data_IF_368393945098
#
_entry.id   IF_368393945098
#
_cell.length_a   1.000
_cell.length_b   1.000
_cell.length_c   1.000
_cell.angle_alpha   90.00
_cell.angle_beta   90.00
_cell.angle_gamma   90.00
#
_symmetry.space_group_name_H-M   'P 1'
#
loop_
_entity.id
_entity.type
_entity.pdbx_description
1 polymer ?
#
# COMPACT_ATOMS: atom_id res chain seq x y z
N UNK A 1 18.82 -1.91 4.79
CA UNK A 1 17.90 -2.31 3.37
C UNK A 1 17.88 -2.23 2.62
N UNK A 2 17.70 -3.04 1.63
CA UNK A 2 18.60 -3.12 0.13
C UNK A 2 17.86 -2.60 -0.98
N UNK A 3 16.64 -2.30 -0.54
CA UNK A 3 15.49 -2.28 -1.47
C UNK A 3 14.95 -0.75 -1.38
N UNK A 4 14.95 -0.46 -3.05
CA UNK A 4 14.46 1.38 -2.92
C UNK A 4 13.22 1.35 -3.12
N UNK A 5 12.53 2.32 -2.46
CA UNK A 5 10.93 2.83 -2.94
C UNK A 5 10.61 3.34 -3.81
N UNK A 6 9.65 2.78 -4.67
CA UNK A 6 9.52 3.77 -5.86
C UNK A 6 7.94 3.64 -5.79
N UNK A 7 6.91 4.56 -5.84
CA UNK A 7 5.61 5.31 -5.94
C UNK A 7 5.10 5.27 -7.48
N UNK A 8 3.55 4.53 -7.66
CA UNK A 8 3.06 5.10 -8.82
C UNK A 8 2.63 6.31 -8.27
N UNK A 9 2.59 7.03 -9.64
CA UNK A 9 2.18 8.85 -9.38
C UNK A 9 0.92 8.58 -8.81
N UNK A 10 0.08 7.78 -8.50
CA UNK A 10 -1.43 8.19 -7.65
C UNK A 10 -1.07 7.89 -6.31
N UNK A 11 -0.09 7.26 -5.88
CA UNK A 11 -0.15 6.82 -4.28
C UNK A 11 -0.40 8.08 -3.73
N UNK A 12 0.07 9.11 -3.82
CA UNK A 12 -0.53 10.30 -3.11
C UNK A 12 -1.90 10.37 -3.19
N UNK A 13 -2.21 10.61 -3.91
CA UNK A 13 -3.71 10.64 -4.32
C UNK A 13 -4.86 9.64 -3.52
N UNK A 14 -4.46 8.47 -3.76
CA UNK A 14 -4.72 7.69 -2.63
C UNK A 14 -4.51 7.85 -1.29
N UNK A 15 -3.67 8.14 -1.00
CA UNK A 15 -3.05 7.99 0.33
C UNK A 15 -3.89 9.45 1.06
N UNK A 16 -4.22 10.56 0.30
CA UNK A 16 -4.68 11.92 0.91
C UNK A 16 -6.22 11.94 0.70
N UNK A 17 -6.92 10.77 -0.13
CA UNK A 17 -8.10 10.59 -0.22
C UNK A 17 -8.77 9.60 0.83
N UNK A 18 -8.07 8.83 1.72
CA UNK A 18 -8.30 8.20 2.91
C UNK A 18 -7.94 8.98 3.85
N UNK A 19 -6.78 9.63 4.18
CA UNK A 19 -6.05 10.22 5.20
C UNK A 19 -7.65 11.71 5.43
N UNK A 20 -7.81 11.94 4.57
CA UNK A 20 -8.78 13.23 4.57
C UNK A 20 -10.33 12.47 5.13
N UNK A 21 -11.08 11.02 4.75
CA UNK A 21 -12.30 10.32 4.95
C UNK A 21 -11.67 10.18 6.27
N UNK A 22 -10.73 9.57 6.86
CA UNK A 22 -10.71 9.20 8.25
C UNK A 22 -10.85 10.42 9.27
N UNK A 23 -10.20 11.43 8.76
CA UNK A 23 -9.87 12.57 9.83
C UNK A 23 -11.20 13.46 9.78
N UNK A 24 -12.22 13.24 8.83
CA UNK A 24 -13.64 14.00 8.95
C UNK A 24 -14.57 12.97 9.66
N UNK A 25 -14.04 11.78 10.16
CA UNK A 25 -14.76 10.67 10.29
C UNK A 25 -14.48 11.17 11.94
N UNK A 26 -13.38 11.13 12.55
CA UNK A 26 -12.88 11.40 13.88
C UNK A 26 -11.20 12.00 14.04
N UNK A 27 -11.26 13.19 14.68
CA UNK A 27 -10.31 13.80 14.51
C UNK A 27 -8.64 12.76 15.03
N UNK A 28 -7.59 13.27 14.34
CA UNK A 28 -6.49 12.00 14.84
C UNK A 28 -6.73 10.34 13.98
N UNK A 29 -7.62 10.54 13.72
CA UNK A 29 -7.75 8.91 13.17
C UNK A 29 -6.89 8.77 11.67
N UNK A 30 -7.29 9.93 10.75
CA UNK A 30 -5.85 10.11 9.50
C UNK A 30 -4.58 10.18 9.93
N UNK A 31 -4.22 10.55 11.14
CA UNK A 31 -2.89 10.46 11.97
C UNK A 31 -2.88 8.57 12.45
N UNK A 32 -3.80 7.91 12.38
CA UNK A 32 -3.26 6.62 12.97
C UNK A 32 -3.40 5.78 11.72
N UNK A 33 -4.20 5.89 10.59
CA UNK A 33 -4.03 5.67 9.10
C UNK A 33 -2.93 5.85 8.88
N UNK A 34 -2.32 6.93 8.77
CA UNK A 34 -0.76 7.49 8.41
C UNK A 34 0.53 6.26 9.15
N UNK A 35 0.11 6.74 9.96
CA UNK A 35 0.62 5.77 11.08
C UNK A 35 0.93 4.18 10.29
N UNK A 36 -0.63 3.60 10.36
CA UNK A 36 -0.24 2.11 9.69
C UNK A 36 0.10 2.07 8.25
N UNK A 37 0.03 2.85 7.42
CA UNK A 37 0.47 2.32 6.34
C UNK A 37 1.99 2.63 6.25
N UNK A 38 2.25 3.58 6.87
CA UNK A 38 4.19 3.61 6.93
C UNK A 38 4.82 2.76 7.61
N UNK A 39 4.08 2.06 8.45
CA UNK A 39 4.66 0.70 9.12
C UNK A 39 4.44 -0.67 8.09
N UNK A 40 3.42 -0.44 7.56
CA UNK A 40 3.17 -1.60 6.74
C UNK A 40 4.41 -1.42 5.02
N UNK A 41 4.65 0.06 5.02
CA UNK A 41 5.55 0.01 4.14
C UNK A 41 7.03 -0.06 4.26
N UNK A 42 7.34 -0.12 6.19
CA UNK A 42 8.61 -0.69 6.72
C UNK A 42 8.85 -2.13 6.22
N UNK A 43 7.25 -2.48 6.48
CA UNK A 43 7.69 -4.04 7.14
C UNK A 43 7.92 -4.66 5.10
N UNK A 44 6.94 -4.33 4.23
CA UNK A 44 7.54 -4.74 3.31
C UNK A 44 8.66 -4.51 2.66
N UNK A 45 9.70 -2.95 2.79
CA UNK A 45 10.74 -3.14 2.25
C UNK A 45 11.61 -4.28 2.79
N UNK A 46 11.73 -4.72 4.50
CA UNK A 46 12.49 -5.59 5.04
C UNK A 46 12.09 -6.84 4.81
N UNK A 47 10.99 -7.40 4.53
CA UNK A 47 10.80 -9.08 4.10
C UNK A 47 9.80 -8.53 2.47
N UNK A 48 9.69 -7.93 1.72
CA UNK A 48 8.76 -8.26 0.70
C UNK A 48 8.47 -9.57 0.49
N UNK A 49 9.03 -10.58 0.26
CA UNK A 49 8.72 -11.68 0.05
C UNK A 49 7.43 -12.55 0.55
N UNK A 50 7.51 -11.95 1.97
CA UNK A 50 6.16 -12.97 3.22
C UNK A 50 5.29 -12.79 2.42
N UNK A 51 4.77 -11.44 2.12
CA UNK A 51 3.53 -11.38 1.28
C UNK A 51 3.18 -12.18 -0.07
N UNK A 52 1.82 -12.38 -0.17
CA UNK A 52 1.51 -13.56 -1.18
C UNK A 52 0.51 -12.46 -2.28
N UNK A 53 0.35 -13.43 -3.49
CA UNK A 53 -0.87 -12.40 -4.33
C UNK A 53 -1.83 -13.08 -4.21
N UNK A 54 -3.03 -12.54 -4.04
CA UNK A 54 -4.21 -12.51 -3.95
C UNK A 54 -5.30 -13.01 -5.13
N UNK A 55 -4.98 -11.46 -6.29
CA UNK A 55 -5.86 -11.38 -7.57
C UNK A 55 -5.24 -11.66 -8.22
N UNK A 56 -3.98 -10.88 -8.68
CA UNK A 56 -2.91 -10.91 -9.64
C UNK A 56 -1.37 -11.65 -9.59
N UNK A 57 -1.16 -12.65 -10.17
CA UNK A 57 0.42 -12.91 -9.47
C UNK A 57 1.44 -12.17 -9.87
N UNK A 58 1.28 -11.42 -10.90
CA UNK A 58 2.23 -9.96 -10.52
C UNK A 58 2.35 -9.30 -9.68
N UNK A 59 1.51 -9.18 -8.48
CA UNK A 59 1.27 -8.25 -7.69
C UNK A 59 1.57 -8.81 -6.39
N UNK A 60 1.59 -8.31 -5.65
CA UNK A 60 1.72 -9.16 -3.70
C UNK A 60 0.73 -7.99 -3.28
N UNK A 61 0.06 -8.20 -2.65
CA UNK A 61 -0.60 -7.21 -1.18
C UNK A 61 -0.81 -7.41 0.36
N UNK A 62 -0.13 -6.71 0.45
CA UNK A 62 0.03 -6.39 2.25
C UNK A 62 -1.17 -5.65 2.68
N UNK A 63 -1.89 -6.39 3.43
CA UNK A 63 -3.02 -6.16 4.64
C UNK A 63 -2.47 -5.29 5.48
N UNK A 64 -2.98 -3.57 5.54
CA UNK A 64 -2.78 -2.73 6.78
C UNK A 64 -3.72 -3.12 7.69
N UNK A 65 -3.28 -3.21 9.13
CA UNK A 65 -3.74 -3.10 10.12
C UNK A 65 -4.92 -2.58 10.64
N UNK A 66 -5.94 -2.81 11.18
CA UNK A 66 -7.35 -1.97 11.71
C UNK A 66 -7.79 -1.63 10.54
N UNK A 67 -7.09 -1.06 9.20
CA UNK A 67 -8.07 -0.37 8.30
C UNK A 67 -8.41 -1.58 7.07
N UNK A 68 -9.53 -1.07 6.49
CA UNK A 68 -9.76 -2.40 5.74
C UNK A 68 -8.81 -1.85 4.02
N UNK A 69 -7.76 -1.91 3.75
CA UNK A 69 -6.96 -1.31 2.70
C UNK A 69 -5.59 -2.47 2.96
N UNK A 70 -5.18 -2.45 1.72
CA UNK A 70 -3.89 -3.08 1.17
C UNK A 70 -3.28 -2.26 0.43
N UNK A 71 -1.99 -2.73 0.43
CA UNK A 71 -0.81 -2.08 -0.24
C UNK A 71 -0.33 -3.25 -1.28
N UNK A 72 -0.89 -2.82 -2.80
CA UNK A 72 -0.42 -3.44 -3.50
C UNK A 72 0.87 -3.01 -4.54
N UNK A 73 1.69 -4.59 -4.21
CA UNK A 73 3.37 -3.79 -4.85
C UNK A 73 3.64 -4.75 -5.64
N UNK A 74 4.79 -4.68 -6.09
CA UNK A 74 5.94 -5.41 -6.79
C UNK A 74 6.74 -5.45 -6.74
N UNK A 75 8.17 -6.87 -6.60
CA UNK A 75 9.23 -6.76 -6.32
C UNK A 75 10.22 -6.84 -7.85
N UNK A 76 10.68 -5.86 -8.04
CA UNK A 76 12.00 -6.40 -9.01
C UNK A 76 13.15 -6.45 -8.14
N UNK A 77 13.56 -7.72 -8.11
CA UNK A 77 15.00 -8.14 -7.88
C UNK A 77 15.94 -7.75 -8.45
N UNK A 78 16.02 -7.59 -10.07
CA UNK A 78 17.46 -7.09 -10.37
C UNK A 78 17.65 -5.64 -10.07
N UNK A 79 16.55 -4.77 -9.77
CA UNK A 79 17.13 -3.72 -9.33
C UNK A 79 16.89 -3.32 -8.11
N UNK A 80 16.89 -4.29 -7.14
CA UNK A 80 16.27 -4.11 -5.98
C UNK A 80 15.66 -2.78 -5.82
N UNK A 81 14.29 -2.90 -6.44
CA UNK A 81 12.98 -2.17 -6.09
C UNK A 81 11.73 -2.72 -5.60
N UNK A 82 11.63 -1.90 -4.76
CA UNK A 82 9.88 -1.96 -4.20
C UNK A 82 8.75 -1.21 -4.79
N UNK A 83 8.10 -1.57 -5.54
CA UNK A 83 7.35 -1.00 -6.49
C UNK A 83 5.62 -0.62 -5.70
N UNK A 84 5.47 0.52 -5.20
CA UNK A 84 3.80 0.50 -4.96
C UNK A 84 3.01 1.19 -5.98
N UNK A 85 1.84 -0.48 -5.97
CA UNK A 85 1.32 0.12 -7.22
C UNK A 85 0.19 1.16 -6.77
N UNK A 86 -0.76 0.69 -5.45
CA UNK A 86 -1.55 1.41 -4.91
C UNK A 86 -1.64 1.01 -3.65
N UNK A 87 -2.37 1.75 -2.73
CA UNK A 87 -3.36 2.17 -1.41
C UNK A 87 -4.85 1.77 -1.81
N UNK A 88 -5.53 0.20 -1.42
CA UNK A 88 -6.56 0.48 -2.28
C UNK A 88 -7.30 -0.50 -0.85
N UNK A 89 -8.40 0.35 -0.99
CA UNK A 89 -9.64 0.26 0.25
C UNK A 89 -10.36 -1.43 -0.15
N UNK A 90 -10.73 -2.39 0.58
CA UNK A 90 -10.86 -3.43 -0.17
C UNK A 90 -12.21 -3.67 -0.81
N UNK A 91 -13.42 -3.01 -0.22
CA UNK A 91 -14.53 -2.74 -0.72
C UNK A 91 -14.63 -2.06 -2.28
N UNK A 92 -13.65 -1.09 -2.83
CA UNK A 92 -13.76 -0.49 -3.93
C UNK A 92 -12.81 -1.77 -5.36
N UNK A 93 -14.09 -1.39 -6.04
CA UNK A 93 -13.86 -2.02 -7.54
C UNK A 93 -12.45 -2.32 -7.52
N UNK A 94 -11.66 -3.79 -8.37
CA UNK A 94 -10.59 -3.67 -8.73
C UNK A 94 -9.77 -3.25 -9.81
N UNK A 95 -10.91 -2.57 -10.61
CA UNK A 95 -9.66 -1.50 -11.54
C UNK A 95 -8.54 -0.81 -11.61
N UNK A 96 -8.68 -0.54 -10.23
CA UNK A 96 -7.35 0.39 -10.36
C UNK A 96 -6.52 0.00 -9.47
N UNK A 97 -6.82 -1.18 -8.71
CA UNK A 97 -5.72 -2.21 -7.91
C UNK A 97 -4.17 -2.75 -8.41
N UNK A 98 -4.21 -2.56 -9.42
CA UNK A 98 -3.29 -3.43 -10.11
C UNK A 98 -2.52 -2.41 -11.51
N UNK A 99 -2.11 -1.30 -10.68
CA UNK A 99 -1.54 -0.41 -12.15
C UNK A 99 0.21 -0.88 -12.37
N UNK A 100 0.37 -0.59 -13.55
CA UNK A 100 1.46 -1.07 -13.90
C UNK A 100 2.71 0.37 -13.35
#
# INVERSE_FOLDING_TARGET
MIYLLRLHPLIQQDFDEAYGWYEDQQKELGERFSNAIRGKIEQILLRPQVYGSRGNKKFREAKVEFFPYVIVYKINERKKEIYISSIHHNSKHPKKKFRK
#
